data_IF_763166981555
#
_entry.id   IF_763166981555
#
_cell.length_a   1.000
_cell.length_b   1.000
_cell.length_c   1.000
_cell.angle_alpha   90.00
_cell.angle_beta   90.00
_cell.angle_gamma   90.00
#
_symmetry.space_group_name_H-M   'P 1'
#
loop_
_entity.id
_entity.type
_entity.pdbx_description
1 polymer ?
#
# COMPACT_ATOMS: atom_id res chain seq x y z
N UNK A 1 -10.39 -28.00 -22.40
CA UNK A 1 -9.15 -27.63 -21.61
C UNK A 1 -8.52 -26.30 -22.48
N UNK A 2 -8.79 -25.21 -21.79
CA UNK A 2 -9.37 -24.22 -20.69
C UNK A 2 -10.26 -23.11 -21.27
N UNK A 3 -11.93 -23.78 -20.93
CA UNK A 3 -12.57 -22.30 -21.01
C UNK A 3 -12.22 -21.44 -19.64
N UNK A 4 -12.13 -20.71 -19.31
CA UNK A 4 -12.18 -19.81 -18.71
C UNK A 4 -11.88 -17.96 -19.13
N UNK A 5 -12.08 -17.94 -20.11
CA UNK A 5 -12.33 -16.29 -20.70
C UNK A 5 -13.48 -16.01 -20.41
N UNK A 6 -13.62 -15.37 -18.96
CA UNK A 6 -14.51 -14.34 -18.44
C UNK A 6 -14.04 -12.64 -19.52
N UNK A 7 -15.27 -12.27 -20.15
CA UNK A 7 -14.48 -11.20 -21.06
C UNK A 7 -14.74 -9.74 -19.71
N UNK A 8 -13.87 -9.42 -19.95
CA UNK A 8 -13.60 -8.32 -19.05
C UNK A 8 -15.15 -7.31 -19.07
N UNK A 9 -15.61 -7.10 -17.74
CA UNK A 9 -16.67 -6.31 -17.84
C UNK A 9 -16.03 -4.70 -18.04
N UNK A 10 -16.38 -3.91 -18.84
CA UNK A 10 -15.90 -2.56 -18.35
C UNK A 10 -15.36 -1.67 -16.89
N UNK A 11 -15.15 -2.75 -16.50
CA UNK A 11 -14.51 -2.21 -14.48
C UNK A 11 -13.03 -2.81 -14.59
N UNK A 12 -12.67 -1.93 -14.38
CA UNK A 12 -10.87 -1.99 -13.70
C UNK A 12 -10.79 -3.12 -12.91
N UNK A 13 -9.68 -3.57 -12.68
CA UNK A 13 -9.28 -5.04 -11.97
C UNK A 13 -9.85 -4.05 -10.77
N UNK A 14 -9.89 -2.77 -10.16
CA UNK A 14 -10.39 -2.81 -8.91
C UNK A 14 -11.47 -2.84 -8.14
N UNK A 15 -12.13 -2.30 -9.29
CA UNK A 15 -13.86 -2.75 -9.39
C UNK A 15 -14.40 -4.59 -9.15
N UNK A 16 -13.71 -5.53 -9.67
CA UNK A 16 -13.77 -6.69 -9.00
C UNK A 16 -12.83 -7.04 -7.66
N UNK A 17 -12.35 -6.52 -7.61
CA UNK A 17 -11.66 -6.46 -5.98
C UNK A 17 -12.53 -5.95 -4.79
N UNK A 18 -12.70 -4.82 -5.05
CA UNK A 18 -13.64 -3.87 -4.26
C UNK A 18 -15.32 -4.89 -4.06
N UNK A 19 -16.07 -5.54 -5.50
CA UNK A 19 -17.09 -6.07 -5.24
C UNK A 19 -17.08 -7.96 -4.28
N UNK A 20 -15.52 -8.42 -4.38
CA UNK A 20 -14.90 -9.21 -3.81
C UNK A 20 -15.13 -9.00 -2.29
N UNK A 21 -14.63 -8.19 -1.85
CA UNK A 21 -14.48 -7.43 -0.19
C UNK A 21 -15.79 -7.21 -0.01
N UNK A 22 -16.68 -6.85 -0.79
CA UNK A 22 -18.03 -6.45 -0.82
C UNK A 22 -19.08 -8.03 0.00
N UNK A 23 -18.84 -8.88 -0.22
CA UNK A 23 -19.30 -10.20 -0.51
C UNK A 23 -18.65 -10.84 1.02
N UNK A 24 -17.08 -10.58 1.04
CA UNK A 24 -16.51 -11.47 2.34
C UNK A 24 -16.73 -10.68 3.53
N UNK A 25 -16.79 -9.35 3.72
CA UNK A 25 -16.46 -8.13 4.84
C UNK A 25 -17.74 -7.37 5.48
N UNK A 26 -17.75 -7.27 6.76
CA UNK A 26 -19.09 -7.01 7.49
C UNK A 26 -19.20 -5.45 7.06
N UNK A 27 -19.90 -5.68 6.85
CA UNK A 27 -21.00 -4.01 5.68
C UNK A 27 -20.11 -2.81 6.72
N UNK A 28 -20.08 -2.86 7.64
CA UNK A 28 -19.84 -1.58 8.82
C UNK A 28 -17.76 -1.66 8.23
N UNK A 29 -17.22 -2.63 7.92
CA UNK A 29 -16.03 -2.62 7.43
C UNK A 29 -15.29 -2.30 6.45
N UNK A 30 -16.58 -2.86 5.35
CA UNK A 30 -16.52 -2.40 4.15
C UNK A 30 -16.52 -1.04 3.71
N UNK A 31 -17.70 -0.59 4.66
CA UNK A 31 -17.77 0.78 4.40
C UNK A 31 -16.80 1.44 4.89
N UNK A 32 -16.18 1.46 6.10
CA UNK A 32 -14.84 1.75 6.46
C UNK A 32 -13.08 1.82 5.54
N UNK A 33 -13.13 0.80 5.05
CA UNK A 33 -12.50 0.58 4.00
C UNK A 33 -12.45 1.70 3.01
N UNK A 34 -13.61 2.03 2.11
CA UNK A 34 -14.57 2.58 1.64
C UNK A 34 -14.12 4.29 1.80
N UNK A 35 -14.27 4.43 2.99
CA UNK A 35 -14.05 5.74 3.88
C UNK A 35 -12.38 6.38 3.10
N UNK A 36 -11.29 5.22 3.05
CA UNK A 36 -10.01 5.44 3.42
C UNK A 36 -9.48 5.03 1.43
N UNK A 37 -10.39 4.30 0.81
CA UNK A 37 -9.85 4.58 -0.52
C UNK A 37 -10.43 5.24 -1.84
N UNK A 38 -11.69 5.77 -1.33
CA UNK A 38 -12.54 6.58 -2.52
C UNK A 38 -11.91 7.51 -2.56
N UNK A 39 -11.20 8.53 -1.50
CA UNK A 39 -10.20 9.85 -2.34
C UNK A 39 -9.24 9.35 -3.46
N UNK A 40 -8.43 8.51 -2.81
CA UNK A 40 -7.37 7.65 -3.31
C UNK A 40 -7.15 7.26 -4.92
N UNK A 41 -8.62 6.37 -4.98
CA UNK A 41 -8.99 5.68 -6.33
C UNK A 41 -9.52 7.44 -6.81
N UNK A 42 -9.96 8.23 -6.66
CA UNK A 42 -10.28 9.42 -7.23
C UNK A 42 -9.04 10.35 -7.59
N UNK A 43 -8.09 10.43 -6.69
CA UNK A 43 -6.96 10.99 -7.40
C UNK A 43 -6.41 10.45 -8.24
N UNK A 44 -6.16 8.87 -8.38
CA UNK A 44 -5.41 8.02 -9.18
C UNK A 44 -6.36 8.55 -10.51
N UNK A 45 -7.42 8.17 -10.79
CA UNK A 45 -8.11 8.36 -12.17
C UNK A 45 -8.42 9.84 -12.86
N UNK A 46 -8.32 11.19 -11.86
CA UNK A 46 -7.98 12.46 -12.01
C UNK A 46 -6.29 12.79 -12.30
N UNK A 47 -5.68 11.51 -12.01
CA UNK A 47 -4.16 11.82 -12.95
C UNK A 47 -3.32 12.79 -11.62
N UNK A 48 -3.88 12.97 -10.49
CA UNK A 48 -2.88 13.86 -9.64
C UNK A 48 -2.93 12.91 -8.66
N UNK A 49 -1.81 12.11 -9.16
CA UNK A 49 -0.53 11.27 -7.61
C UNK A 49 -0.38 12.10 -7.00
N UNK A 50 -1.19 12.23 -6.08
CA UNK A 50 -0.10 13.19 -5.01
C UNK A 50 1.11 12.20 -4.56
N UNK A 51 2.22 12.73 -4.10
CA UNK A 51 3.54 11.91 -3.58
C UNK A 51 2.49 11.43 -2.18
N UNK A 52 1.95 10.21 -2.58
CA UNK A 52 1.38 9.37 -1.49
C UNK A 52 2.45 8.91 -0.59
N UNK A 53 3.12 10.23 0.61
CA UNK A 53 2.93 9.30 1.79
C UNK A 53 1.76 8.80 2.20
N UNK A 54 1.24 7.58 1.98
CA UNK A 54 0.60 6.74 2.94
C UNK A 54 1.57 6.26 4.07
N UNK A 55 1.95 7.24 4.76
CA UNK A 55 2.08 6.87 6.37
C UNK A 55 0.84 6.41 6.98
N UNK A 56 0.69 5.00 7.03
CA UNK A 56 -0.55 4.14 7.90
C UNK A 56 -0.06 4.25 9.30
N UNK A 57 0.71 4.99 9.73
CA UNK A 57 1.13 5.62 10.83
C UNK A 57 0.95 7.28 11.26
N UNK A 58 0.11 8.09 10.39
CA UNK A 58 -0.69 8.52 10.66
C UNK A 58 -1.61 8.99 11.73
N UNK A 59 -2.40 9.62 12.47
CA UNK A 59 -2.98 9.44 13.69
C UNK A 59 -4.41 9.33 13.34
N UNK A 60 -4.75 9.04 11.91
CA UNK A 60 -6.32 8.63 11.68
C UNK A 60 -6.20 6.88 11.32
N UNK A 61 -4.88 6.53 11.09
CA UNK A 61 -4.42 5.35 10.69
C UNK A 61 -4.12 3.89 11.87
N UNK A 62 -3.72 5.25 13.20
CA UNK A 62 -3.61 4.15 14.28
C UNK A 62 -5.09 3.84 14.83
N UNK A 63 -6.06 4.32 14.39
CA UNK A 63 -7.68 3.79 14.35
C UNK A 63 -8.15 2.33 13.77
N UNK A 64 -7.66 2.38 12.68
CA UNK A 64 -7.91 1.42 11.34
C UNK A 64 -7.84 0.19 11.68
N UNK A 65 -8.32 -0.85 12.21
CA UNK A 65 -7.84 -2.32 12.25
C UNK A 65 -7.07 -2.74 11.11
N UNK A 66 -5.84 -3.44 11.87
CA UNK A 66 -5.16 -4.09 10.24
C UNK A 66 -5.36 -4.32 9.00
N UNK A 67 -6.28 -5.48 9.24
CA UNK A 67 -6.70 -6.02 8.34
C UNK A 67 -7.47 -4.97 7.24
N UNK A 68 -8.45 -4.21 7.80
CA UNK A 68 -8.78 -2.57 6.67
C UNK A 68 -7.88 -1.96 6.03
N UNK A 69 -6.65 -1.83 6.76
CA UNK A 69 -5.33 -1.57 6.46
C UNK A 69 -4.92 -2.13 5.07
N UNK A 70 -4.38 -3.10 5.51
CA UNK A 70 -4.12 -4.17 4.23
C UNK A 70 -4.61 -4.61 3.14
N UNK A 71 -6.17 -4.69 3.57
CA UNK A 71 -7.08 -4.51 2.54
C UNK A 71 -7.34 -3.32 1.49
N UNK A 72 -7.01 -1.89 2.31
CA UNK A 72 -6.71 -0.71 1.48
C UNK A 72 -6.11 -0.57 0.56
N UNK A 73 -4.37 -1.24 1.15
CA UNK A 73 -3.24 -1.00 0.33
C UNK A 73 -3.26 -1.88 -0.96
N UNK A 74 -3.80 -3.28 -0.91
CA UNK A 74 -4.29 -4.18 -2.31
C UNK A 74 -5.40 -3.31 -2.95
N UNK A 75 -6.65 -2.73 -2.28
CA UNK A 75 -7.31 -1.94 -3.52
C UNK A 75 -6.30 -0.97 -4.72
N UNK A 76 -5.79 0.09 -3.58
CA UNK A 76 -4.88 0.73 -4.05
C UNK A 76 -3.64 0.32 -4.94
N UNK A 77 -2.92 -0.57 -4.74
CA UNK A 77 -2.34 -1.13 -5.57
C UNK A 77 -2.80 -1.71 -6.52
N UNK A 78 -3.82 -2.55 -6.45
CA UNK A 78 -4.67 -3.07 -7.48
C UNK A 78 -4.74 -1.93 -8.33
N UNK A 79 -5.55 -1.01 -7.83
CA UNK A 79 -5.61 1.14 -9.04
C UNK A 79 -4.85 1.14 -10.13
N UNK A 80 -3.43 1.11 -9.04
CA UNK A 80 -2.25 1.67 -9.93
C UNK A 80 -1.68 0.68 -10.72
N UNK A 81 -1.31 -1.07 -10.56
CA UNK A 81 -0.74 -1.94 -11.47
C UNK A 81 -1.56 -2.34 -12.04
N UNK A 82 -2.79 -2.43 -12.04
CA UNK A 82 -3.65 -2.85 -12.92
C UNK A 82 -4.09 -4.51 -13.09
N UNK A 83 -3.54 -4.80 -11.51
CA UNK A 83 -3.21 -6.41 -11.29
C UNK A 83 -3.76 -6.95 -9.59
N UNK A 84 -4.06 -8.29 -9.94
CA UNK A 84 -5.00 -8.90 -9.00
C UNK A 84 -4.27 -9.15 -7.57
N UNK A 85 -3.19 -9.66 -8.43
CA UNK A 85 -1.61 -10.80 -7.45
C UNK A 85 -1.06 -10.22 -7.24
N UNK A 86 -1.46 -8.88 -6.21
CA UNK A 86 -0.56 -8.24 -5.35
C UNK A 86 -1.00 -8.76 -3.88
N UNK A 87 0.17 -8.44 -3.12
CA UNK A 87 0.19 -9.15 -1.73
C UNK A 87 0.87 -8.66 -0.92
N UNK A 88 0.62 -8.25 0.40
CA UNK A 88 0.96 -7.11 1.32
C UNK A 88 2.28 -8.41 1.89
N UNK A 89 3.05 -8.10 2.36
CA UNK A 89 4.37 -8.49 3.14
C UNK A 89 4.85 -7.56 4.08
N UNK A 90 5.18 -8.44 5.16
CA UNK A 90 5.75 -7.84 6.30
C UNK A 90 7.31 -8.39 6.03
N UNK A 91 8.34 -7.03 6.06
CA UNK A 91 9.71 -6.81 6.16
C UNK A 91 10.06 -6.65 6.91
N UNK A 92 10.71 -7.46 8.25
CA UNK A 92 11.28 -6.86 9.04
C UNK A 92 12.72 -6.22 9.13
N UNK A 93 13.09 -5.46 9.63
CA UNK A 93 14.42 -4.61 9.52
C UNK A 93 14.63 -4.07 10.89
N UNK A 94 15.84 -4.30 10.85
CA UNK A 94 16.78 -4.30 11.97
C UNK A 94 15.90 -3.02 12.89
N UNK A 95 16.08 -1.64 12.17
CA UNK A 95 16.38 -0.72 12.61
C UNK A 95 15.00 0.28 12.78
N UNK A 96 14.21 0.03 11.97
CA UNK A 96 12.75 0.47 12.17
C UNK A 96 11.57 -0.34 12.43
N UNK A 97 11.76 -1.63 12.98
CA UNK A 97 10.91 -2.52 12.81
C UNK A 97 9.81 -3.21 11.77
N UNK A 98 9.08 -4.19 11.77
CA UNK A 98 8.33 -4.76 10.59
C UNK A 98 7.52 -3.56 9.69
N UNK A 99 8.09 -3.26 8.18
CA UNK A 99 7.63 -2.76 7.62
C UNK A 99 6.89 -3.14 6.85
N UNK A 100 5.22 -3.08 6.32
CA UNK A 100 4.38 -3.87 5.61
C UNK A 100 4.76 -3.19 3.99
N UNK A 101 5.21 -4.22 2.83
CA UNK A 101 4.65 -3.53 1.73
C UNK A 101 4.30 -3.89 0.50
N UNK A 102 3.33 -3.53 -0.28
CA UNK A 102 2.79 -4.52 -1.30
C UNK A 102 3.32 -4.99 -2.11
N UNK A 103 3.57 -5.84 -2.36
CA UNK A 103 4.26 -6.50 -4.11
C UNK A 103 3.99 -7.42 -4.52
N UNK A 104 3.95 -7.67 -5.92
CA UNK A 104 3.15 -8.91 -6.90
C UNK A 104 3.58 -10.54 -6.31
N UNK A 105 3.00 -11.36 -6.56
CA UNK A 105 3.27 -13.07 -6.00
C UNK A 105 4.69 -13.39 -6.53
N UNK A 106 4.89 -13.26 -7.49
CA UNK A 106 6.18 -13.41 -7.32
C UNK A 106 6.91 -13.03 -6.84
N UNK A 107 7.53 -11.59 -6.40
CA UNK A 107 8.10 -10.74 -5.44
C UNK A 107 7.84 -11.48 -4.30
N UNK A 108 6.83 -11.66 -3.43
CA UNK A 108 6.58 -11.78 -2.70
C UNK A 108 6.83 -13.32 -2.08
N UNK A 109 7.02 -14.03 -3.05
CA UNK A 109 7.40 -15.48 -2.71
C UNK A 109 8.84 -16.06 -3.06
N UNK A 110 9.56 -14.83 -3.75
CA UNK A 110 11.27 -15.06 -3.28
C UNK A 110 12.08 -14.13 -2.62
N UNK A 111 12.68 -15.15 -1.84
CA UNK A 111 13.47 -13.97 -0.55
C UNK A 111 14.32 -13.21 -0.69
N UNK A 112 15.22 -13.87 -2.35
CA UNK A 112 16.20 -13.10 -2.39
C UNK A 112 15.96 -11.51 -2.88
N UNK A 113 14.74 -11.19 -3.47
CA UNK A 113 13.87 -9.94 -4.02
C UNK A 113 13.37 -8.91 -2.74
N UNK A 114 12.87 -9.87 -1.90
CA UNK A 114 12.68 -9.19 -0.38
C UNK A 114 14.00 -8.84 0.29
N UNK A 115 14.97 -9.61 0.42
CA UNK A 115 16.41 -9.04 0.57
C UNK A 115 16.96 -7.82 0.12
N UNK A 116 16.62 -7.61 -0.87
CA UNK A 116 16.30 -6.59 -1.84
C UNK A 116 15.78 -5.16 -1.24
N UNK A 117 14.69 -5.42 -1.51
CA UNK A 117 13.89 -4.74 -0.68
C UNK A 117 14.15 -4.29 0.51
N UNK A 118 14.53 -5.12 1.67
CA UNK A 118 14.83 -4.54 3.22
C UNK A 118 16.11 -3.94 3.04
N UNK A 119 17.18 -4.22 2.03
CA UNK A 119 18.60 -3.34 2.02
C UNK A 119 18.33 -2.25 1.53
N UNK A 120 16.95 -1.92 0.38
CA UNK A 120 16.72 -0.10 -0.25
C UNK A 120 15.74 0.32 0.91
N UNK A 121 15.63 -0.39 1.54
CA UNK A 121 14.63 0.31 2.72
C UNK A 121 15.37 1.17 3.72
N UNK A 122 16.41 -0.27 4.22
CA UNK A 122 17.43 0.23 5.11
C UNK A 122 18.11 1.31 4.80
N UNK A 123 18.75 1.30 3.33
CA UNK A 123 19.41 2.37 2.81
C UNK A 123 18.39 3.80 2.94
N UNK A 124 17.26 4.09 2.63
CA UNK A 124 16.45 5.06 2.75
C UNK A 124 16.20 5.40 3.96
N UNK A 125 15.94 4.99 4.63
CA UNK A 125 16.11 4.74 6.49
C UNK A 125 17.37 6.10 6.63
N UNK A 126 18.53 5.54 6.70
CA UNK A 126 19.79 6.54 6.83
C UNK A 126 19.96 7.71 6.34
N UNK A 127 19.45 7.48 4.75
CA UNK A 127 19.15 8.73 4.03
C UNK A 127 17.94 10.03 5.04
N UNK A 128 17.05 9.30 5.21
CA UNK A 128 15.95 10.15 5.99
C UNK A 128 16.79 10.33 7.30
N UNK A 129 17.39 9.78 7.83
CA UNK A 129 18.05 10.41 9.35
C UNK A 129 19.13 11.14 8.98
N UNK A 130 19.94 11.29 7.89
CA UNK A 130 21.21 12.61 7.72
C UNK A 130 20.52 13.72 6.94
N UNK A 131 19.41 13.78 6.12
CA UNK A 131 18.36 14.52 6.27
C UNK A 131 18.05 15.34 7.04
N UNK A 132 17.92 14.74 7.90
CA UNK A 132 16.95 15.17 9.43
C UNK A 132 18.29 16.16 9.85
N UNK A 133 19.04 15.28 9.96
CA UNK A 133 20.63 15.66 11.24
C UNK A 133 20.68 17.32 10.50
N UNK A 134 20.73 17.58 9.05
CA UNK A 134 21.06 18.61 8.54
C UNK A 134 20.19 19.65 8.59
N UNK A 135 18.79 19.38 8.49
CA UNK A 135 17.77 20.13 8.71
C UNK A 135 17.58 20.77 9.89
N UNK A 136 17.83 20.06 11.24
CA UNK A 136 17.70 20.20 12.39
C UNK A 136 19.17 21.24 12.50
N UNK A 137 19.99 21.22 12.08
CA UNK A 137 21.51 21.79 12.04
C UNK A 137 21.81 23.18 11.43
N UNK A 138 21.15 23.22 10.52
CA UNK A 138 20.30 24.33 9.52
C UNK A 138 19.20 25.24 10.28
N UNK A 139 18.74 24.94 10.97
CA UNK A 139 17.32 25.64 11.86
C UNK A 139 15.57 25.03 10.58
N UNK A 140 15.99 24.59 10.34
CA UNK A 140 14.93 24.04 8.87
C UNK A 140 13.81 23.06 9.15
N UNK A 141 12.81 23.14 9.46
CA UNK A 141 11.59 21.98 9.74
C UNK A 141 12.35 20.33 9.15
N UNK A 142 11.60 19.07 9.80
CA UNK A 142 12.37 17.98 9.49
C UNK A 142 11.30 17.07 9.63
N UNK A 143 10.16 18.26 10.10
CA UNK A 143 8.76 16.74 9.64
C UNK A 143 8.79 16.57 7.76
N UNK A 144 9.50 15.47 7.59
CA UNK A 144 9.27 15.26 5.81
C UNK A 144 9.22 13.48 6.33
#
# INVERSE_FOLDING_TARGET
>A
MNEHEIPPPDGRPVDVYLDLLRIRMENDDYQLLLSVVEPVLRAIDEQQMPTIDFSLDGDSAEALPQEIRDEAALVIATAVTGRLDNEVVEISTDETGPVRVVTDAATASDPERLGEIAAYLRERHVQNEELRGIAEASGLPSDF
#
